data_IF_631620239051
#
_entry.id   IF_631620239051
#
_cell.length_a   1.000
_cell.length_b   1.000
_cell.length_c   1.000
_cell.angle_alpha   90.00
_cell.angle_beta   90.00
_cell.angle_gamma   90.00
#
_symmetry.space_group_name_H-M   'P 1'
#
loop_
_entity.id
_entity.type
_entity.pdbx_description
1 polymer ?
#
# COMPACT_ATOMS: atom_id res chain seq x y z
N UNK A 1 -9.39 -4.06 30.15
CA UNK A 1 -9.79 -4.19 28.86
C UNK A 1 -9.23 -3.07 27.74
N UNK A 2 -8.21 -3.69 27.15
CA UNK A 2 -7.56 -2.79 26.13
C UNK A 2 -8.31 -2.79 24.73
N UNK A 3 -8.47 -1.19 24.58
CA UNK A 3 -10.07 -1.12 23.95
C UNK A 3 -8.99 -1.65 21.99
N UNK A 4 -10.00 -2.62 21.59
CA UNK A 4 -9.59 -2.90 20.11
C UNK A 4 -9.83 -1.83 19.01
N UNK A 5 -8.38 -0.38 19.39
CA UNK A 5 -8.74 0.42 18.31
C UNK A 5 -8.65 -0.72 17.17
N UNK A 6 -9.15 -0.27 16.14
CA UNK A 6 -9.01 -0.48 14.40
C UNK A 6 -7.83 0.48 13.87
N UNK A 7 -6.93 -0.33 13.89
CA UNK A 7 -5.62 0.21 12.84
C UNK A 7 -6.11 0.87 11.67
N UNK A 8 -5.13 1.75 11.11
CA UNK A 8 -6.13 2.88 9.40
C UNK A 8 -4.87 2.65 9.32
N UNK A 9 -4.63 2.36 7.62
CA UNK A 9 -3.59 3.03 6.55
C UNK A 9 -4.05 3.33 5.52
N UNK A 10 -3.83 4.03 4.82
CA UNK A 10 -4.14 4.78 3.72
C UNK A 10 -2.77 5.26 2.24
N UNK A 11 -3.40 4.27 1.76
CA UNK A 11 -2.39 4.19 0.45
C UNK A 11 -2.15 5.19 -0.54
N UNK A 12 -1.10 6.18 -0.66
CA UNK A 12 -1.35 7.46 -1.88
C UNK A 12 -0.23 7.24 -3.01
N UNK A 13 -0.67 7.32 -4.01
CA UNK A 13 0.21 7.92 -5.13
C UNK A 13 -0.61 8.93 -6.29
N UNK A 14 0.11 9.40 -7.46
CA UNK A 14 -0.57 10.25 -7.77
C UNK A 14 -1.65 10.31 -8.44
N UNK A 15 -1.87 9.38 -9.15
CA UNK A 15 -3.46 9.18 -9.78
C UNK A 15 -4.26 7.86 -9.33
N UNK A 16 -3.76 7.29 -8.57
CA UNK A 16 -4.56 6.24 -7.80
C UNK A 16 -5.36 4.99 -8.84
N UNK A 17 -4.58 4.70 -9.94
CA UNK A 17 -5.04 3.92 -10.68
C UNK A 17 -3.68 2.62 -10.72
N UNK A 18 -2.80 2.71 -10.27
CA UNK A 18 -1.08 2.04 -10.55
C UNK A 18 -0.95 1.64 -9.16
N UNK A 19 -0.10 2.47 -8.70
CA UNK A 19 1.14 1.87 -7.53
C UNK A 19 0.01 1.77 -6.30
N UNK A 20 -0.78 2.77 -5.73
CA UNK A 20 -1.73 2.81 -4.32
C UNK A 20 -2.73 1.81 -4.30
N UNK A 21 -3.57 1.43 -5.64
CA UNK A 21 -4.45 0.60 -5.38
C UNK A 21 -3.77 -1.00 -5.14
N UNK A 22 -2.59 -1.09 -6.01
CA UNK A 22 -1.63 -2.28 -6.25
C UNK A 22 -1.25 -2.57 -4.30
N UNK A 23 -0.51 -1.34 -3.35
CA UNK A 23 -0.47 -1.64 -2.28
C UNK A 23 -1.29 -1.88 -1.42
N UNK A 24 -2.84 -1.54 -1.60
CA UNK A 24 -3.86 -1.65 -0.79
C UNK A 24 -3.95 -3.26 -1.00
N UNK A 25 -4.35 -3.22 -2.30
CA UNK A 25 -4.69 -5.17 -2.22
C UNK A 25 -3.66 -5.91 -1.95
N UNK A 26 -2.20 -5.85 -1.83
CA UNK A 26 -1.78 -6.60 -1.58
C UNK A 26 -1.00 -6.36 0.12
N UNK A 27 -1.70 -5.33 0.72
CA UNK A 27 -1.62 -5.46 2.05
C UNK A 27 -3.09 -5.56 2.88
N UNK A 28 -4.07 -5.46 2.27
CA UNK A 28 -5.39 -6.52 2.76
C UNK A 28 -5.13 -7.99 2.43
N UNK A 29 -4.47 -8.05 1.17
CA UNK A 29 -4.20 -9.83 0.74
C UNK A 29 -3.83 -10.09 2.28
N UNK A 30 -2.17 -9.53 2.89
CA UNK A 30 -1.82 -10.13 3.74
C UNK A 30 -2.30 -10.08 5.33
N UNK A 31 -3.22 -8.83 5.45
CA UNK A 31 -4.09 -9.06 6.45
C UNK A 31 -4.79 -9.97 6.28
N UNK A 32 -5.45 -10.28 5.60
CA UNK A 32 -6.29 -11.50 5.63
C UNK A 32 -5.90 -12.95 5.91
N UNK A 33 -4.63 -13.35 4.83
CA UNK A 33 -3.72 -14.31 5.28
C UNK A 33 -3.45 -14.49 6.32
N UNK A 34 -3.43 -13.18 7.20
CA UNK A 34 -3.23 -13.30 9.03
C UNK A 34 -4.12 -13.25 9.69
N UNK A 35 -5.71 -13.14 9.28
CA UNK A 35 -6.71 -13.47 10.37
C UNK A 35 -6.96 -12.25 10.97
N UNK A 36 -6.35 -10.81 10.43
CA UNK A 36 -6.50 -9.63 11.05
C UNK A 36 -7.40 -8.38 10.26
N UNK A 37 -7.39 -8.83 9.06
CA UNK A 37 -8.10 -7.90 8.48
C UNK A 37 -9.32 -7.14 8.85
N UNK A 38 -10.03 -7.58 9.25
CA UNK A 38 -11.14 -7.05 10.70
C UNK A 38 -10.94 -6.00 11.85
N UNK A 39 -9.19 -6.04 11.92
CA UNK A 39 -8.68 -4.98 12.50
C UNK A 39 -8.08 -3.87 12.16
N UNK A 40 -8.24 -4.19 10.69
CA UNK A 40 -7.88 -2.98 9.60
C UNK A 40 -8.67 -2.33 8.91
N UNK A 41 -8.71 -0.39 9.34
CA UNK A 41 -9.26 0.12 7.96
C UNK A 41 -8.03 0.25 6.48
N UNK A 42 -8.03 -0.55 5.56
CA UNK A 42 -7.50 0.01 4.45
C UNK A 42 -8.16 0.40 3.41
N UNK A 43 -7.38 1.84 2.26
CA UNK A 43 -7.75 2.13 1.41
C UNK A 43 -6.38 2.98 0.87
N UNK A 44 -6.73 3.16 -0.33
CA UNK A 44 -6.08 4.19 -1.16
C UNK A 44 -6.75 5.32 -1.73
N UNK A 45 -5.67 6.79 -2.06
CA UNK A 45 -6.28 7.53 -2.46
C UNK A 45 -5.37 8.42 -3.45
N UNK A 46 -5.57 9.38 -4.22
CA UNK A 46 -4.48 10.19 -5.35
C UNK A 46 -4.32 11.85 -4.53
N UNK A 47 -3.13 12.21 -5.08
CA UNK A 47 -2.95 13.51 -4.33
C UNK A 47 -3.41 14.24 -5.64
N UNK A 48 -3.62 13.90 -6.86
CA UNK A 48 -4.32 14.66 -8.37
C UNK A 48 -5.75 14.18 -8.59
N UNK A 49 -6.38 14.75 -9.10
CA UNK A 49 -7.68 15.01 -9.99
C UNK A 49 -8.01 13.82 -11.62
N UNK A 50 -6.84 13.59 -11.38
CA UNK A 50 -7.09 13.31 -13.24
C UNK A 50 -7.46 12.61 -12.91
N UNK A 51 -7.39 11.16 -12.36
CA UNK A 51 -8.12 9.68 -12.71
C UNK A 51 -9.43 9.31 -11.91
N UNK A 52 -9.75 10.30 -11.11
CA UNK A 52 -11.38 10.31 -10.06
C UNK A 52 -12.20 9.64 -10.58
N UNK A 53 -12.30 8.76 -10.17
CA UNK A 53 -13.90 7.77 -10.56
C UNK A 53 -13.59 6.79 -11.51
N UNK A 54 -11.97 6.67 -12.13
CA UNK A 54 -11.66 5.42 -12.90
C UNK A 54 -11.24 4.14 -11.91
N UNK A 55 -11.57 2.60 -12.96
CA UNK A 55 -10.95 1.63 -12.11
C UNK A 55 -9.33 1.86 -12.25
N UNK A 56 -8.85 0.78 -11.46
CA UNK A 56 -7.17 0.60 -11.70
C UNK A 56 -6.43 0.28 -13.06
N UNK A 57 -5.46 0.76 -13.47
CA UNK A 57 -5.01 0.56 -14.44
C UNK A 57 -5.05 -1.13 -14.95
N UNK A 58 -5.02 -1.23 -16.43
CA UNK A 58 -4.95 -2.53 -16.50
C UNK A 58 -4.09 -3.84 -16.33
N UNK A 59 -2.64 -2.99 -16.58
CA UNK A 59 -1.66 -3.71 -16.22
C UNK A 59 -1.71 -4.30 -15.14
N UNK A 60 -1.99 -3.40 -13.77
CA UNK A 60 -1.96 -3.77 -12.42
C UNK A 60 -2.77 -4.74 -12.25
N UNK A 61 -4.20 -4.55 -13.21
CA UNK A 61 -4.83 -5.71 -12.42
C UNK A 61 -4.52 -6.99 -12.98
N UNK A 62 -4.48 -6.65 -14.17
CA UNK A 62 -3.64 -8.12 -15.03
C UNK A 62 -2.86 -9.35 -14.11
N UNK A 63 -1.74 -7.70 -13.18
CA UNK A 63 -0.46 -8.21 -12.39
C UNK A 63 -1.12 -9.20 -11.25
N UNK A 64 -2.21 -8.54 -10.55
CA UNK A 64 -2.92 -8.73 -9.08
C UNK A 64 -3.29 -9.93 -9.72
N UNK A 65 -4.83 -9.88 -10.76
CA UNK A 65 -4.79 -11.77 -11.21
C UNK A 65 -4.00 -12.78 -11.39
N UNK A 66 -2.75 -12.18 -11.85
CA UNK A 66 -1.38 -13.28 -11.84
C UNK A 66 -1.41 -14.16 -10.62
N UNK A 67 -1.04 -12.74 -9.59
CA UNK A 67 -1.10 -13.01 -8.44
C UNK A 67 -2.35 -14.02 -7.28
N UNK A 68 -3.17 -14.07 -8.20
CA UNK A 68 -4.74 -14.09 -7.31
C UNK A 68 -4.58 -13.52 -5.95
N UNK A 69 -4.45 -12.08 -6.65
CA UNK A 69 -5.13 -10.75 -5.50
C UNK A 69 -6.09 -10.39 -5.89
N UNK A 70 -7.42 -10.31 -5.26
CA UNK A 70 -8.79 -9.61 -5.31
C UNK A 70 -8.09 -7.81 -5.63
N UNK A 71 -8.53 -7.44 -6.51
CA UNK A 71 -8.56 -5.75 -6.25
C UNK A 71 -9.59 -5.46 -7.03
N UNK A 72 -10.56 -4.31 -6.37
CA UNK A 72 -11.31 -3.69 -6.71
C UNK A 72 -11.64 -2.55 -5.85
N UNK A 73 -11.13 -1.54 -6.52
CA UNK A 73 -10.61 -0.13 -6.72
C UNK A 73 -11.42 1.08 -7.20
N UNK A 74 -11.47 2.30 -7.22
CA UNK A 74 -12.05 3.00 -8.00
C UNK A 74 -11.38 4.22 -7.22
N UNK A 75 -10.85 5.15 -8.17
CA UNK A 75 -9.73 6.35 -7.93
C UNK A 75 -10.58 7.44 -7.64
N UNK A 76 -9.83 7.77 -6.26
CA UNK A 76 -10.42 9.27 -5.38
C UNK A 76 -9.31 9.57 -4.67
N UNK A 77 -10.10 10.89 -5.01
CA UNK A 77 -8.82 11.95 -3.76
C UNK A 77 -8.39 11.78 -2.57
N UNK A 78 -7.57 12.22 -2.05
CA UNK A 78 -7.49 12.30 -0.64
C UNK A 78 -7.87 13.65 -0.04
N UNK A 79 -8.89 13.72 0.89
CA UNK A 79 -9.41 14.66 1.56
C UNK A 79 -9.12 14.89 2.72
N UNK A 80 -9.58 16.39 3.32
CA UNK A 80 -8.53 16.60 5.07
C UNK A 80 -9.06 15.64 5.66
N UNK A 81 -10.47 14.78 5.64
CA UNK A 81 -11.21 14.31 6.80
C UNK A 81 -9.54 12.94 6.84
N UNK A 82 -9.03 12.63 5.78
CA UNK A 82 -7.98 11.04 5.66
C UNK A 82 -7.35 11.72 6.47
N UNK A 83 -6.54 12.26 6.66
CA UNK A 83 -5.71 13.10 7.29
C UNK A 83 -5.87 12.65 8.88
N UNK A 84 -7.28 13.27 9.57
CA UNK A 84 -7.61 13.20 11.08
C UNK A 84 -7.99 11.81 11.27
N UNK A 85 -8.63 11.12 10.29
CA UNK A 85 -9.46 9.93 10.54
C UNK A 85 -8.44 8.75 10.33
N UNK A 86 -7.49 8.89 9.54
CA UNK A 86 -5.79 7.56 9.09
C UNK A 86 -4.95 7.44 10.49
N UNK A 87 -4.66 6.77 10.88
CA UNK A 87 -3.48 6.68 11.52
C UNK A 87 -2.27 6.81 11.08
N UNK A 88 -1.96 5.75 9.57
CA UNK A 88 -0.69 6.10 8.81
C UNK A 88 -1.14 6.63 6.97
N UNK A 89 -0.49 7.03 6.60
CA UNK A 89 -0.55 7.56 5.64
C UNK A 89 0.90 7.76 5.00
N UNK A 90 0.75 6.55 4.06
CA UNK A 90 2.01 5.87 3.31
C UNK A 90 1.89 6.05 1.75
N UNK A 91 3.21 7.26 1.50
CA UNK A 91 3.00 7.39 0.38
C UNK A 91 3.56 6.86 -0.65
N UNK A 92 4.08 7.14 -2.11
CA UNK A 92 5.13 5.93 -3.53
C UNK A 92 5.94 6.82 -3.44
N UNK A 93 6.56 7.88 -3.52
CA UNK A 93 7.11 8.71 -3.67
C UNK A 93 7.42 10.21 -2.93
N UNK A 94 8.46 10.77 -3.26
CA UNK A 94 8.83 12.33 -2.68
C UNK A 94 7.79 13.41 -3.18
N UNK A 95 7.77 13.08 -4.07
CA UNK A 95 6.68 14.24 -5.06
C UNK A 95 4.85 14.40 -4.46
N UNK A 96 4.65 12.72 -3.70
CA UNK A 96 3.49 12.86 -3.60
C UNK A 96 3.47 12.41 -1.70
N UNK A 97 4.92 12.57 -1.25
CA UNK A 97 5.02 12.93 0.59
C UNK A 97 5.09 15.05 0.31
N UNK A 98 5.68 15.47 -0.65
CA UNK A 98 6.13 16.73 -1.05
C UNK A 98 4.14 17.70 -0.68
N UNK A 99 3.52 17.06 -1.61
CA UNK A 99 2.25 17.12 -1.85
C UNK A 99 1.10 16.99 -0.83
N UNK A 100 1.33 16.05 -0.02
CA UNK A 100 0.52 15.57 1.23
C UNK A 100 1.25 16.55 2.12
N UNK A 101 2.37 16.61 2.24
CA UNK A 101 2.83 17.90 3.57
C UNK A 101 2.15 18.98 3.27
N UNK A 102 2.38 19.62 1.70
CA UNK A 102 1.37 21.04 1.69
C UNK A 102 -0.27 20.58 2.25
N UNK A 103 -0.89 19.72 1.99
CA UNK A 103 -2.04 19.60 2.13
C UNK A 103 -2.27 19.63 4.24
N UNK A 104 -1.48 18.29 4.31
CA UNK A 104 -1.73 18.65 6.07
C UNK A 104 -1.53 19.74 6.19
N UNK A 105 -0.01 20.95 6.08
CA UNK A 105 -0.32 22.05 6.59
C UNK A 105 -1.93 22.96 6.61
N UNK A 106 -2.63 22.38 5.91
CA UNK A 106 -3.92 23.19 5.50
C UNK A 106 -4.83 22.43 6.73
N UNK A 107 -4.70 21.51 6.74
CA UNK A 107 -5.47 20.65 8.34
C UNK A 107 -4.87 20.78 9.55
N UNK A 108 -5.26 21.49 10.69
CA UNK A 108 -5.68 21.69 12.04
C UNK A 108 -5.98 20.15 12.51
N UNK A 109 -4.95 19.83 13.79
CA UNK A 109 -4.68 19.06 14.67
C UNK A 109 -4.77 17.64 13.79
N UNK A 110 -4.51 17.71 12.54
CA UNK A 110 -4.03 16.38 12.21
C UNK A 110 -3.43 15.27 12.79
N UNK A 111 -3.66 13.82 12.77
CA UNK A 111 -2.70 12.56 13.71
C UNK A 111 -2.37 11.88 13.14
N UNK A 112 -2.40 11.71 11.51
CA UNK A 112 -2.20 11.14 10.63
C UNK A 112 0.02 10.85 10.96
N UNK A 113 0.52 9.57 10.82
CA UNK A 113 1.76 9.82 10.19
C UNK A 113 1.76 9.95 8.65
N UNK A 114 2.41 10.68 8.53
CA UNK A 114 2.81 10.81 6.87
C UNK A 114 4.63 10.23 6.65
N UNK A 115 4.45 9.30 5.74
CA UNK A 115 5.53 8.83 5.41
C UNK A 115 6.20 7.91 3.90
N UNK A 116 6.90 7.55 3.74
CA UNK A 116 7.38 7.12 2.66
C UNK A 116 6.72 5.23 2.63
N UNK A 117 6.43 5.01 1.83
CA UNK A 117 6.17 3.04 2.16
C UNK A 117 7.11 2.61 1.76
N UNK A 118 8.34 3.40 0.82
CA UNK A 118 9.61 2.56 0.81
C UNK A 118 11.07 2.84 1.89
N UNK A 119 10.52 3.72 3.15
CA UNK A 119 11.28 3.29 4.48
C UNK A 119 11.10 2.29 4.93
N UNK A 120 10.06 1.67 4.44
CA UNK A 120 10.26 0.59 4.85
C UNK A 120 10.64 -0.69 4.11
N UNK A 121 11.36 -0.82 3.13
CA UNK A 121 12.03 -1.62 2.47
C UNK A 121 13.53 -2.05 3.30
N UNK A 122 13.44 -2.74 3.01
CA UNK A 122 14.69 -3.91 4.25
C UNK A 122 15.73 -3.29 2.81
N UNK A 123 15.62 -3.58 1.63
CA UNK A 123 16.77 -2.98 0.52
C UNK A 123 16.42 -1.55 0.55
N UNK A 124 16.28 -0.47 1.53
CA UNK A 124 16.33 0.90 1.25
C UNK A 124 16.00 1.40 0.00
N UNK A 125 14.82 0.75 -0.69
CA UNK A 125 14.29 1.26 -1.90
C UNK A 125 13.10 2.37 -1.71
N UNK A 126 13.60 3.58 -1.35
CA UNK A 126 12.54 4.37 -0.61
C UNK A 126 11.70 4.88 -1.68
N UNK A 127 11.67 4.97 -3.08
CA UNK A 127 10.76 5.19 -4.21
C UNK A 127 10.52 4.07 -4.79
N UNK A 128 8.87 3.84 -4.94
CA UNK A 128 7.89 2.81 -5.65
C UNK A 128 8.03 3.54 -7.20
N UNK A 129 8.72 2.71 -7.99
CA UNK A 129 8.88 3.29 -9.06
C UNK A 129 7.50 3.44 -10.12
N UNK A 130 7.04 4.13 -10.76
CA UNK A 130 5.54 4.53 -11.26
C UNK A 130 5.65 3.69 -12.73
N UNK A 131 4.91 2.18 -12.74
CA UNK A 131 4.91 1.45 -13.75
C UNK A 131 3.87 1.99 -15.29
N UNK A 132 3.27 3.46 -14.71
CA UNK A 132 2.82 3.72 -15.71
C UNK A 132 4.19 4.61 -16.63
N UNK A 133 5.17 4.71 -16.39
CA UNK A 133 5.98 5.30 -17.51
C UNK A 133 6.96 4.01 -17.77
N UNK A 134 7.58 3.36 -16.90
CA UNK A 134 8.72 2.38 -17.12
C UNK A 134 8.69 1.15 -16.23
N UNK A 135 8.30 -0.18 -17.07
CA UNK A 135 8.50 -1.77 -16.49
C UNK A 135 7.31 -2.27 -16.08
N UNK A 136 7.57 -3.56 -16.14
CA UNK A 136 6.57 -4.36 -15.79
C UNK A 136 5.61 -4.40 -14.41
N UNK A 137 4.52 -4.27 -14.02
CA UNK A 137 3.56 -3.90 -12.67
C UNK A 137 4.10 -5.47 -12.16
N UNK A 138 4.96 -6.24 -12.19
CA UNK A 138 5.03 -7.28 -11.36
C UNK A 138 6.33 -6.48 -10.44
N UNK A 139 6.95 -5.52 -10.86
CA UNK A 139 8.00 -5.10 -10.29
C UNK A 139 7.33 -3.86 -8.45
N UNK A 140 6.72 -3.67 -9.20
CA UNK A 140 5.78 -2.63 -8.16
C UNK A 140 4.98 -3.28 -7.05
N UNK A 141 4.57 -4.60 -7.59
CA UNK A 141 3.92 -5.61 -6.52
C UNK A 141 4.78 -5.98 -5.71
N UNK A 142 5.72 -6.22 -6.18
CA UNK A 142 7.28 -7.32 -5.46
C UNK A 142 7.54 -5.96 -4.08
N UNK A 143 8.01 -4.42 -4.74
CA UNK A 143 8.35 -3.79 -3.81
C UNK A 143 7.36 -3.73 -2.98
N UNK A 144 5.88 -3.06 -3.11
CA UNK A 144 5.01 -2.95 -2.54
C UNK A 144 4.78 -4.40 -1.39
N UNK A 145 4.73 -5.49 -2.01
CA UNK A 145 5.19 -6.47 -1.03
C UNK A 145 5.98 -6.46 0.35
N UNK A 146 6.88 -6.28 -0.04
CA UNK A 146 8.48 -6.35 0.66
C UNK A 146 8.21 -5.09 1.73
N UNK A 147 7.91 -4.17 1.32
CA UNK A 147 7.55 -2.86 2.01
C UNK A 147 6.39 -3.03 3.08
N UNK A 148 5.16 -3.59 2.64
CA UNK A 148 4.03 -3.97 3.62
C UNK A 148 4.32 -4.62 4.33
N UNK A 149 4.91 -5.76 3.73
CA UNK A 149 5.19 -6.74 5.07
C UNK A 149 6.21 -6.24 6.71
N UNK A 150 7.00 -5.38 5.73
CA UNK A 150 8.12 -4.92 6.96
C UNK A 150 7.40 -3.67 8.03
N UNK A 151 6.71 -3.51 6.99
CA UNK A 151 5.47 -2.03 8.14
C UNK A 151 4.71 -2.76 8.89
N UNK A 152 4.12 -3.96 8.44
CA UNK A 152 3.47 -4.87 9.22
C UNK A 152 4.46 -5.19 10.96
N UNK A 153 5.11 -5.43 10.60
CA UNK A 153 6.42 -5.92 11.08
C UNK A 153 6.67 -5.03 12.18
N UNK A 154 6.66 -3.88 11.98
CA UNK A 154 7.31 -2.92 12.89
C UNK A 154 6.19 -2.41 13.51
N UNK A 155 5.12 -3.21 13.60
CA UNK A 155 4.19 -2.79 14.45
C UNK A 155 3.72 -3.32 15.63
N UNK A 156 3.40 -2.92 17.00
CA UNK A 156 3.37 -3.31 18.68
C UNK A 156 2.99 -4.72 18.14
N UNK A 157 3.45 -6.13 18.84
CA UNK A 157 2.84 -7.46 18.06
C UNK A 157 1.55 -7.39 19.09
N UNK A 158 0.22 -7.43 17.89
CA UNK A 158 -1.36 -8.07 18.68
C UNK A 158 -0.92 -9.07 18.41
N UNK A 159 -0.23 -10.03 19.69
CA UNK A 159 -0.15 -11.61 20.06
C UNK A 159 -0.12 -12.06 18.61
N UNK A 160 0.71 -12.92 17.99
CA UNK A 160 0.93 -13.83 16.89
C UNK A 160 1.22 -12.92 15.63
N UNK A 161 2.56 -12.93 14.99
CA UNK A 161 3.15 -14.29 14.04
C UNK A 161 4.35 -14.00 14.12
N UNK A 162 4.96 -15.24 13.71
CA UNK A 162 6.40 -14.84 13.42
C UNK A 162 6.72 -15.31 11.69
N UNK A 163 7.16 -14.44 10.88
CA UNK A 163 7.22 -14.29 9.23
C UNK A 163 7.59 -15.33 8.57
N UNK A 164 6.78 -16.01 7.85
CA UNK A 164 6.85 -17.64 7.36
C UNK A 164 6.47 -17.03 5.67
N UNK A 165 6.56 -16.02 4.94
CA UNK A 165 6.14 -15.81 3.80
C UNK A 165 7.34 -15.59 2.67
N UNK A 166 8.95 -15.31 3.01
CA UNK A 166 9.59 -14.87 1.59
C UNK A 166 10.20 -16.26 1.55
N UNK A 167 9.38 -17.63 1.80
CA UNK A 167 10.24 -18.32 1.41
C UNK A 167 9.02 -19.04 -0.45
N UNK A 168 8.04 -18.84 -0.69
CA UNK A 168 6.85 -19.11 -1.56
C UNK A 168 7.02 -18.71 -2.09
N UNK A 169 7.79 -17.53 -3.00
CA UNK A 169 7.48 -17.08 -4.29
C UNK A 169 8.88 -17.14 -4.67
N UNK A 170 9.65 -17.44 -4.47
CA UNK A 170 11.24 -18.07 -5.49
C UNK A 170 11.33 -19.76 -5.71
N UNK A 171 10.03 -20.48 -5.12
CA UNK A 171 10.32 -21.45 -5.40
C UNK A 171 9.36 -22.39 -6.58
N UNK A 172 8.81 -21.69 -7.66
CA UNK A 172 7.63 -21.65 -8.38
C UNK A 172 8.81 -21.31 -9.96
N UNK A 173 9.84 -20.38 -9.98
CA UNK A 173 10.50 -20.17 -10.90
C UNK A 173 11.80 -20.88 -11.20
N UNK A 174 11.77 -22.43 -10.50
CA UNK A 174 12.83 -23.66 -10.61
C UNK A 174 12.43 -24.88 -11.26
N UNK A 175 10.99 -24.87 -11.66
CA UNK A 175 10.06 -26.16 -11.96
C UNK A 175 9.89 -26.03 -13.25
N UNK A 176 10.76 -25.51 -14.22
CA UNK A 176 9.84 -25.36 -15.64
C UNK A 176 11.09 -25.77 -16.57
N UNK A 177 12.36 -26.10 -16.14
CA UNK A 177 13.26 -26.69 -17.34
C UNK A 177 13.59 -28.25 -17.46
N UNK A 178 12.85 -28.95 -17.79
CA UNK A 178 13.07 -30.28 -18.55
C UNK A 178 12.45 -30.45 -20.10
#
# INVERSE_FOLDING_TARGET
MAGSSTKSVLFICLGNICRSPIAEAVFRKMASDAGVVDKWRIDSAATSTYEIGNPPDHRGQACMKRHSVPMRHVARQVTKEDFMSFEYILCMDESNLSDLKRKANSVKNYRAKIELLGSYDPQKQLIIKDPYYSMPSDSVTQTAGRCCGCFYGTLPPDHVFTVQSHKKLQRKDKKGRR
#
